data_IF_551361069083
#
_entry.id   IF_551361069083
#
_cell.length_a   1.000
_cell.length_b   1.000
_cell.length_c   1.000
_cell.angle_alpha   90.00
_cell.angle_beta   90.00
_cell.angle_gamma   90.00
#
_symmetry.space_group_name_H-M   'P 1'
#
loop_
_entity.id
_entity.type
_entity.pdbx_description
1 polymer ?
#
# COMPACT_ATOMS: atom_id res chain seq x y z
N UNK A 1 5.09 19.45 -9.56
CA UNK A 1 5.61 17.77 -9.53
C UNK A 1 6.03 18.35 -8.13
N UNK A 2 5.57 17.42 -7.04
CA UNK A 2 6.32 17.27 -5.58
C UNK A 2 7.77 17.29 -5.52
N UNK A 3 8.05 18.37 -4.34
CA UNK A 3 9.61 18.87 -4.00
C UNK A 3 10.22 17.51 -3.32
N UNK A 4 9.42 16.62 -3.43
CA UNK A 4 10.13 14.83 -3.12
C UNK A 4 9.19 14.29 -2.94
N UNK A 5 9.82 12.47 -3.22
CA UNK A 5 8.89 11.50 -3.77
C UNK A 5 9.55 9.95 -2.98
N UNK A 6 8.56 9.27 -2.62
CA UNK A 6 9.06 8.01 -2.48
C UNK A 6 9.23 7.09 -3.19
N UNK A 7 9.73 6.17 -3.43
CA UNK A 7 10.10 4.71 -3.93
C UNK A 7 9.96 3.65 -3.61
N UNK A 8 8.61 2.90 -3.98
CA UNK A 8 8.10 1.53 -2.94
C UNK A 8 8.60 0.87 -4.42
N UNK A 9 9.94 -0.25 -3.59
CA UNK A 9 10.55 -1.26 -4.65
C UNK A 9 10.20 -2.76 -4.17
N UNK A 10 8.85 -3.37 -4.90
CA UNK A 10 8.42 -4.53 -4.17
C UNK A 10 9.44 -5.53 -4.56
N UNK A 11 9.66 -6.01 -3.66
CA UNK A 11 10.97 -7.46 -4.29
C UNK A 11 10.31 -8.74 -4.73
N UNK A 12 11.60 -8.45 -6.01
CA UNK A 12 11.07 -9.73 -7.38
C UNK A 12 11.83 -11.25 -6.73
N UNK A 13 12.83 -11.20 -6.39
CA UNK A 13 13.39 -12.31 -5.40
C UNK A 13 13.75 -12.58 -3.98
N UNK A 14 12.80 -13.72 -3.48
CA UNK A 14 12.62 -14.04 -2.40
C UNK A 14 13.80 -15.11 -1.97
N UNK A 15 15.03 -14.40 -1.37
CA UNK A 15 15.93 -15.26 -0.45
C UNK A 15 15.05 -16.00 0.15
N UNK A 16 15.26 -17.42 0.37
CA UNK A 16 15.19 -18.30 1.17
C UNK A 16 14.58 -18.54 2.40
N UNK A 17 14.02 -17.53 3.05
CA UNK A 17 13.54 -17.59 4.13
C UNK A 17 11.98 -18.25 4.09
N UNK A 18 12.04 -18.91 4.40
CA UNK A 18 10.47 -19.73 4.79
C UNK A 18 8.81 -18.90 4.55
N UNK A 19 8.27 -20.08 4.05
CA UNK A 19 7.00 -20.35 4.32
C UNK A 19 6.28 -18.90 3.98
N UNK A 20 6.03 -18.91 2.16
CA UNK A 20 5.01 -18.65 1.40
C UNK A 20 4.03 -19.08 0.18
N UNK A 21 4.39 -20.10 0.64
CA UNK A 21 3.74 -21.45 -0.50
C UNK A 21 1.70 -21.09 0.20
N UNK A 22 1.16 -20.94 1.07
CA UNK A 22 -0.37 -20.59 0.98
C UNK A 22 -0.52 -19.46 0.41
N UNK A 23 -0.08 -18.03 0.28
CA UNK A 23 -0.87 -17.17 -0.43
C UNK A 23 -0.81 -17.59 -2.00
N UNK A 24 -0.23 -18.27 -2.56
CA UNK A 24 -0.48 -18.48 -3.97
C UNK A 24 -1.37 -20.20 -3.98
N UNK A 25 -1.59 -21.02 -3.11
CA UNK A 25 -2.64 -22.07 -3.48
C UNK A 25 -3.95 -21.31 -2.83
N UNK A 26 -4.26 -20.39 -2.34
CA UNK A 26 -6.08 -20.45 -2.49
C UNK A 26 -6.43 -19.49 -3.76
N UNK A 27 -5.88 -18.76 -4.53
CA UNK A 27 -6.63 -18.23 -5.26
C UNK A 27 -7.05 -19.00 -6.80
N UNK A 28 -8.47 -18.95 -6.66
CA UNK A 28 -9.08 -19.59 -7.94
C UNK A 28 -8.77 -19.26 -9.31
N UNK A 29 -8.15 -18.33 -9.43
CA UNK A 29 -7.52 -17.22 -10.94
C UNK A 29 -6.05 -18.05 -10.84
N UNK A 30 -5.91 -19.35 -10.34
CA UNK A 30 -4.44 -19.63 -11.00
C UNK A 30 -4.62 -20.87 -11.31
N UNK A 31 -6.28 -21.88 -11.80
CA UNK A 31 -6.66 -23.27 -12.22
C UNK A 31 -6.04 -23.22 -13.72
N UNK A 32 -5.59 -22.47 -14.55
CA UNK A 32 -5.16 -22.71 -15.85
C UNK A 32 -3.82 -22.28 -16.35
N UNK A 33 -2.96 -22.86 -16.80
CA UNK A 33 -1.80 -22.39 -17.28
C UNK A 33 -0.56 -22.97 -17.19
N UNK A 34 -0.40 -24.30 -16.86
CA UNK A 34 0.72 -25.08 -16.96
C UNK A 34 1.51 -24.66 -18.26
N UNK A 35 1.92 -23.93 -18.78
CA UNK A 35 2.74 -23.64 -20.05
C UNK A 35 4.01 -22.75 -19.95
N UNK A 36 5.27 -23.81 -19.62
CA UNK A 36 6.58 -23.57 -20.54
C UNK A 36 7.20 -22.70 -19.67
N UNK A 37 6.49 -21.73 -18.97
CA UNK A 37 7.10 -20.30 -18.39
C UNK A 37 7.74 -20.46 -16.85
N UNK A 38 8.79 -21.01 -16.26
CA UNK A 38 9.19 -21.57 -14.59
C UNK A 38 8.83 -20.78 -13.77
N UNK A 39 8.60 -21.40 -12.95
CA UNK A 39 7.99 -20.90 -11.33
C UNK A 39 8.46 -19.38 -10.94
N UNK A 40 9.79 -19.18 -11.90
CA UNK A 40 10.24 -17.55 -11.71
C UNK A 40 9.38 -16.40 -12.12
N UNK A 41 8.83 -17.00 -13.18
CA UNK A 41 8.15 -16.43 -13.83
C UNK A 41 6.53 -15.63 -13.58
N UNK A 42 5.89 -16.34 -13.04
CA UNK A 42 4.92 -16.85 -12.00
C UNK A 42 4.67 -15.37 -10.85
N UNK A 43 5.91 -15.44 -10.54
CA UNK A 43 6.20 -14.46 -9.49
C UNK A 43 6.50 -13.30 -9.60
N UNK A 44 7.58 -13.06 -10.55
CA UNK A 44 7.84 -11.76 -11.57
C UNK A 44 5.94 -11.45 -11.37
N UNK A 45 5.14 -11.57 -12.25
CA UNK A 45 3.81 -11.78 -12.47
C UNK A 45 3.11 -11.21 -11.39
N UNK A 46 2.72 -11.54 -10.04
CA UNK A 46 2.86 -11.85 -8.76
C UNK A 46 2.75 -10.29 -7.85
N UNK A 47 4.10 -10.32 -8.01
CA UNK A 47 4.35 -8.68 -7.54
C UNK A 47 4.58 -7.57 -8.31
N UNK A 48 4.54 -7.39 -9.42
CA UNK A 48 3.56 -6.45 -10.48
C UNK A 48 1.92 -6.19 -9.86
N UNK A 49 1.08 -7.48 -10.39
CA UNK A 49 -0.15 -7.88 -9.43
C UNK A 49 -0.17 -6.72 -7.68
N UNK A 50 0.64 -6.93 -7.61
CA UNK A 50 0.45 -6.70 -6.07
C UNK A 50 0.94 -4.92 -5.98
N UNK A 51 2.12 -4.68 -6.77
CA UNK A 51 2.46 -3.02 -6.80
C UNK A 51 1.16 -2.26 -7.35
N UNK A 52 0.69 -2.93 -8.59
CA UNK A 52 -0.79 -2.50 -9.32
C UNK A 52 -2.10 -2.06 -8.16
N UNK A 53 -2.20 -3.01 -7.07
CA UNK A 53 -2.94 -3.66 -6.47
C UNK A 53 -2.99 -2.23 -5.34
N UNK A 54 -1.79 -2.21 -5.22
CA UNK A 54 -1.78 -0.60 -3.91
C UNK A 54 -1.59 0.48 -4.46
N UNK A 55 -1.12 0.46 -5.80
CA UNK A 55 -1.66 1.68 -6.60
C UNK A 55 -2.97 2.05 -6.41
N UNK A 56 -3.89 0.64 -6.87
CA UNK A 56 -5.48 1.08 -7.15
C UNK A 56 -5.92 1.04 -5.76
N UNK A 57 -5.36 0.96 -4.47
CA UNK A 57 -5.81 0.95 -3.61
C UNK A 57 -5.46 2.07 -2.32
N UNK A 58 -4.55 2.90 -3.17
CA UNK A 58 -3.82 4.28 -2.60
C UNK A 58 -5.26 5.56 -3.59
N UNK A 59 -5.45 5.46 -5.22
CA UNK A 59 -6.95 5.97 -5.84
C UNK A 59 -7.44 5.96 -4.87
N UNK A 60 -7.89 4.69 -4.29
CA UNK A 60 -9.35 4.91 -3.63
C UNK A 60 -9.82 5.18 -2.36
N UNK A 61 -8.56 4.87 -1.75
CA UNK A 61 -8.04 5.76 -0.01
C UNK A 61 -8.51 7.57 -0.84
N UNK A 62 -7.59 7.76 -1.54
CA UNK A 62 -7.32 8.86 -1.70
C UNK A 62 -9.24 9.57 -2.29
N UNK A 63 -9.66 8.42 -2.91
CA UNK A 63 -10.88 9.18 -4.00
C UNK A 63 -12.42 9.34 -2.65
N UNK A 64 -11.84 8.46 -1.11
CA UNK A 64 -12.61 8.84 -0.09
C UNK A 64 -12.57 9.77 0.75
N UNK A 65 -11.65 10.56 0.36
CA UNK A 65 -11.22 11.77 1.30
C UNK A 65 -10.13 11.29 2.17
N UNK A 66 -9.79 9.96 2.10
CA UNK A 66 -8.72 9.94 3.42
C UNK A 66 -7.59 10.09 3.09
N UNK A 67 -6.88 10.69 4.17
CA UNK A 67 -5.35 11.76 3.69
C UNK A 67 -4.46 10.36 4.15
N UNK A 68 -3.70 10.41 2.35
CA UNK A 68 -2.98 8.94 2.01
C UNK A 68 -1.89 9.60 0.93
N UNK A 69 -0.76 9.10 1.33
CA UNK A 69 0.24 9.63 0.01
C UNK A 69 -0.31 9.56 -1.02
N UNK A 70 -0.32 10.76 -2.28
CA UNK A 70 -0.67 10.57 -3.45
C UNK A 70 0.12 9.27 -4.41
N UNK A 71 -0.45 8.98 -5.38
CA UNK A 71 -0.08 7.96 -6.04
C UNK A 71 0.15 9.03 -7.33
N UNK A 72 1.97 8.76 -7.82
CA UNK A 72 2.00 9.37 -8.95
C UNK A 72 2.51 8.38 -10.15
N UNK A 73 2.43 7.47 -9.81
CA UNK A 73 2.78 6.52 -11.04
C UNK A 73 3.48 4.83 -10.22
N UNK A 74 2.79 3.45 -11.06
CA UNK A 74 2.78 2.60 -10.57
C UNK A 74 3.75 1.55 -12.22
N UNK A 75 4.63 1.19 -11.98
CA UNK A 75 5.50 0.38 -13.36
C UNK A 75 6.13 -0.98 -12.86
N UNK A 76 5.69 -2.26 -12.85
CA UNK A 76 6.21 -3.19 -13.26
C UNK A 76 5.61 -3.47 -11.40
N UNK A 77 6.89 -3.52 -10.97
CA UNK A 77 7.23 -3.76 -9.31
C UNK A 77 7.63 -2.34 -8.45
N UNK A 78 7.56 -1.38 -9.08
CA UNK A 78 7.70 -0.06 -8.56
C UNK A 78 6.31 0.98 -8.44
N UNK A 79 6.25 1.26 -7.33
CA UNK A 79 5.31 2.04 -7.02
C UNK A 79 5.82 3.72 -6.81
N UNK A 80 5.49 5.21 -7.30
CA UNK A 80 5.92 5.86 -7.05
C UNK A 80 5.12 6.97 -6.30
N UNK A 81 5.24 7.80 -5.14
CA UNK A 81 3.90 8.30 -4.21
C UNK A 81 4.50 9.42 -4.13
N UNK A 82 3.77 10.75 -3.46
CA UNK A 82 4.12 11.45 -2.41
C UNK A 82 4.94 11.36 -1.45
N UNK A 83 6.40 12.09 -1.22
CA UNK A 83 7.06 11.56 0.65
C UNK A 83 6.30 12.56 1.28
N UNK A 84 6.37 11.52 2.45
CA UNK A 84 5.62 11.58 3.25
C UNK A 84 6.81 12.46 4.49
N UNK A 85 6.62 12.95 4.84
CA UNK A 85 8.08 13.96 5.35
C UNK A 85 8.68 15.38 5.00
N UNK A 86 9.65 15.77 5.84
CA UNK A 86 10.15 17.34 5.73
C UNK A 86 11.48 16.77 5.34
N UNK A 87 12.33 17.98 4.63
CA UNK A 87 13.73 17.85 4.46
C UNK A 87 14.30 16.61 4.46
N UNK A 88 13.79 15.47 3.45
CA UNK A 88 14.22 14.17 2.78
C UNK A 88 14.14 13.45 4.33
N UNK A 89 13.87 13.53 5.73
CA UNK A 89 13.28 12.87 6.62
C UNK A 89 12.04 12.11 6.83
N UNK A 90 11.73 10.92 6.76
CA UNK A 90 10.50 10.44 7.12
C UNK A 90 9.58 10.77 7.75
N UNK A 91 8.27 11.29 8.23
CA UNK A 91 7.53 11.25 9.06
C UNK A 91 7.69 9.99 10.34
N UNK A 92 8.16 10.13 11.37
CA UNK A 92 7.58 8.69 12.60
C UNK A 92 6.50 8.43 12.51
N UNK A 93 6.86 7.31 12.48
CA UNK A 93 5.57 6.04 12.79
C UNK A 93 5.11 6.54 14.02
N UNK A 94 3.76 6.33 13.99
CA UNK A 94 3.50 6.41 15.57
C UNK A 94 3.62 5.30 16.57
N UNK A 95 4.14 4.06 16.29
CA UNK A 95 5.10 3.73 17.01
C UNK A 95 6.72 3.81 17.92
N UNK A 96 7.15 4.73 17.21
CA UNK A 96 8.18 5.79 16.85
C UNK A 96 7.79 7.10 17.75
N UNK A 97 6.88 7.55 17.95
CA UNK A 97 6.55 8.31 18.71
C UNK A 97 6.09 7.49 20.19
N UNK A 98 7.13 8.11 21.18
CA UNK A 98 7.00 7.63 22.70
C UNK A 98 5.81 7.95 22.94
N UNK A 99 4.98 7.63 24.06
CA UNK A 99 4.06 7.32 24.87
C UNK A 99 4.23 8.46 26.06
N UNK A 100 5.41 8.78 26.39
CA UNK A 100 5.36 9.90 27.05
C UNK A 100 5.46 11.59 26.39
N UNK A 101 6.05 11.11 24.76
CA UNK A 101 5.88 12.60 23.66
C UNK A 101 4.79 13.51 23.79
N UNK A 102 3.26 12.70 23.82
CA UNK A 102 2.25 13.08 23.59
C UNK A 102 1.68 13.18 25.15
N UNK A 103 0.69 14.06 25.24
CA UNK A 103 -0.30 13.97 25.99
C UNK A 103 -1.43 12.90 26.43
N UNK A 104 -2.32 12.79 27.14
CA UNK A 104 -3.71 11.75 26.61
C UNK A 104 -4.12 12.19 25.53
N UNK A 105 -4.74 13.66 25.92
CA UNK A 105 -5.92 14.23 24.56
C UNK A 105 -4.88 13.59 23.29
N UNK A 106 -4.14 14.52 23.18
CA UNK A 106 -3.24 13.94 21.69
C UNK A 106 -3.37 12.28 20.95
N UNK A 107 -3.15 11.43 22.28
CA UNK A 107 -3.46 10.29 22.27
C UNK A 107 -4.36 9.90 21.73
N UNK A 108 -5.65 10.60 22.52
CA UNK A 108 -7.59 9.98 22.18
C UNK A 108 -7.63 10.70 21.18
N UNK A 109 -7.23 11.43 20.83
CA UNK A 109 -7.68 12.06 19.13
C UNK A 109 -6.67 11.56 18.24
N UNK A 110 -5.93 11.23 18.38
CA UNK A 110 -5.17 9.84 17.29
C UNK A 110 -5.57 9.02 17.09
N UNK A 111 -6.19 7.79 18.29
CA UNK A 111 -7.30 6.50 18.18
C UNK A 111 -8.36 7.18 17.69
N UNK A 112 -9.19 8.03 17.79
CA UNK A 112 -10.34 8.72 17.09
C UNK A 112 -10.71 9.10 16.07
N UNK A 113 -9.35 9.24 15.46
CA UNK A 113 -9.08 10.01 13.82
C UNK A 113 -8.02 8.51 13.09
N UNK A 114 -8.24 7.80 13.58
CA UNK A 114 -7.67 6.23 12.83
C UNK A 114 -8.87 5.52 12.79
N UNK A 115 -9.70 5.06 13.91
CA UNK A 115 -10.84 4.82 13.70
C UNK A 115 -11.68 5.67 12.52
N UNK A 116 -11.74 6.53 12.40
CA UNK A 116 -12.33 7.63 11.33
C UNK A 116 -12.06 7.14 9.98
N UNK A 117 -10.71 6.99 9.89
CA UNK A 117 -10.07 6.62 8.85
C UNK A 117 -10.40 5.34 8.64
N UNK A 118 -10.47 4.26 9.43
CA UNK A 118 -11.09 2.87 8.97
C UNK A 118 -12.14 3.01 8.39
N UNK A 119 -13.17 3.16 9.40
CA UNK A 119 -14.60 3.33 8.91
C UNK A 119 -14.65 3.83 7.41
N UNK A 120 -14.50 5.49 7.12
CA UNK A 120 -14.37 6.05 5.95
C UNK A 120 -13.44 5.17 4.77
N UNK A 121 -12.34 4.02 4.82
CA UNK A 121 -12.38 3.11 3.95
C UNK A 121 -12.97 1.96 3.63
N UNK A 122 -14.04 1.39 4.70
CA UNK A 122 -14.94 0.27 4.63
C UNK A 122 -16.27 0.76 4.02
N UNK A 123 -16.50 1.98 4.30
CA UNK A 123 -17.94 2.68 4.15
C UNK A 123 -17.93 3.27 2.72
N UNK A 124 -16.59 3.48 2.07
CA UNK A 124 -16.60 4.05 0.71
C UNK A 124 -16.34 3.19 -0.29
N UNK A 125 -16.83 1.97 -0.41
CA UNK A 125 -16.38 0.99 -0.71
C UNK A 125 -17.42 0.41 -1.73
N UNK A 126 -19.02 1.19 -1.49
CA UNK A 126 -19.72 0.98 -2.33
C UNK A 126 -20.68 2.08 -3.64
N UNK A 127 -19.48 3.38 -3.39
CA UNK A 127 -19.69 4.13 -4.41
C UNK A 127 -18.58 4.69 -5.17
N UNK A 128 -18.39 3.95 -6.41
CA UNK A 128 -17.29 4.66 -7.21
C UNK A 128 -17.75 5.57 -8.31
N UNK A 129 -18.21 6.58 -8.38
CA UNK A 129 -18.48 7.44 -9.45
C UNK A 129 -16.76 8.45 -9.49
N UNK A 130 -16.59 7.94 -10.84
CA UNK A 130 -16.14 8.79 -11.73
C UNK A 130 -14.66 9.66 -11.43
N UNK A 131 -14.35 9.81 -9.92
CA UNK A 131 -13.14 10.61 -9.90
C UNK A 131 -12.06 10.41 -10.32
N UNK A 132 -11.26 11.24 -11.63
CA UNK A 132 -9.79 10.37 -11.43
C UNK A 132 -8.80 10.56 -10.84
N UNK A 133 -7.74 9.90 -10.32
CA UNK A 133 -6.80 9.89 -9.13
C UNK A 133 -5.83 11.28 -9.40
#
# INVERSE_FOLDING_TARGET
>A
MPAAVAVKVFRTSLNEFGNRGEYVAGDARYGGGDSGGGRRSVRRTHVRRWAEKELRNLCRARRSGVRCPRPLLGRQHLLLMEFVGEDGWPAPQLREVGAAELSSRRWLRYYREALLLVWTLWSSGSSTSGRPC
#
